data_IF_502128553078
#
_entry.id   IF_502128553078
#
_cell.length_a   1.000
_cell.length_b   1.000
_cell.length_c   1.000
_cell.angle_alpha   90.00
_cell.angle_beta   90.00
_cell.angle_gamma   90.00
#
_symmetry.space_group_name_H-M   'P 1'
#
loop_
_entity.id
_entity.type
_entity.pdbx_description
1 polymer ?
#
# COMPACT_ATOMS: atom_id res chain seq x y z
N UNK A 1 38.79 -0.93 2.25
CA UNK A 1 37.46 -0.78 2.55
C UNK A 1 36.30 -0.74 1.44
N UNK A 2 35.77 -2.29 2.09
CA UNK A 2 34.54 -2.70 1.39
C UNK A 2 33.59 -1.40 1.60
N UNK A 3 32.99 -1.24 0.56
CA UNK A 3 31.68 -0.33 1.31
C UNK A 3 30.41 -1.50 1.16
N UNK A 4 29.51 -1.43 2.16
CA UNK A 4 28.26 -1.91 2.45
C UNK A 4 27.59 -1.47 1.12
N UNK A 5 27.21 -1.64 0.43
CA UNK A 5 26.07 -1.66 -0.59
C UNK A 5 24.70 -1.97 0.24
N UNK A 6 24.31 -1.11 0.69
CA UNK A 6 23.00 -0.99 1.65
C UNK A 6 22.05 -1.31 0.29
N UNK A 7 21.49 -2.66 -0.24
CA UNK A 7 20.85 -2.90 -1.50
C UNK A 7 19.52 -2.28 -1.21
N UNK A 8 19.25 -1.29 -1.12
CA UNK A 8 18.08 -0.75 -1.13
C UNK A 8 16.64 -1.63 -2.12
N UNK A 9 15.97 -2.35 -1.60
CA UNK A 9 15.37 -3.52 -2.61
C UNK A 9 14.92 -2.54 -3.47
N UNK A 10 15.57 -2.70 -5.12
CA UNK A 10 14.48 -2.36 -6.20
C UNK A 10 12.85 -2.42 -6.41
N UNK A 11 12.24 -1.22 -6.12
CA UNK A 11 11.10 -1.35 -6.18
C UNK A 11 11.02 -1.77 -7.46
N UNK A 12 9.77 -3.38 -7.34
CA UNK A 12 9.21 -3.95 -8.40
C UNK A 12 8.34 -2.74 -9.55
N UNK A 13 8.86 -2.62 -10.53
CA UNK A 13 7.14 -1.37 -11.40
C UNK A 13 6.20 -2.23 -11.38
N UNK A 14 5.58 -3.64 -10.99
CA UNK A 14 4.70 -3.81 -10.85
C UNK A 14 3.82 -3.54 -9.75
N UNK A 15 4.71 -3.31 -8.80
CA UNK A 15 4.36 -2.63 -7.07
C UNK A 15 3.89 -1.06 -7.07
N UNK A 16 4.46 -0.48 -7.98
CA UNK A 16 4.33 0.85 -8.26
C UNK A 16 2.46 0.55 -9.18
N UNK A 17 2.75 0.17 -10.19
CA UNK A 17 0.98 -0.23 -10.58
C UNK A 17 0.37 -0.49 -10.21
N UNK A 18 0.33 -1.70 -8.73
CA UNK A 18 -0.43 -1.91 -8.04
C UNK A 18 -0.88 -0.82 -7.20
N UNK A 19 0.12 0.02 -6.59
CA UNK A 19 -0.43 1.56 -5.06
C UNK A 19 -1.54 2.15 -6.35
N UNK A 20 -1.32 2.39 -7.34
CA UNK A 20 -2.23 3.12 -8.00
C UNK A 20 -3.52 2.38 -7.99
N UNK A 21 -4.04 0.84 -8.38
CA UNK A 21 -5.05 0.41 -8.03
C UNK A 21 -5.68 0.70 -6.61
N UNK A 22 -4.40 0.30 -5.48
CA UNK A 22 -5.16 0.51 -3.88
C UNK A 22 -5.36 2.12 -3.92
N UNK A 23 -4.84 3.18 -4.34
CA UNK A 23 -5.25 4.27 -3.67
C UNK A 23 -6.26 4.46 -4.53
N UNK A 24 -6.87 3.67 -5.67
CA UNK A 24 -8.84 4.09 -6.56
C UNK A 24 -9.11 3.80 -5.35
N UNK A 25 -9.12 2.47 -4.89
CA UNK A 25 -10.12 1.44 -4.18
C UNK A 25 -10.05 2.11 -2.68
N UNK A 26 -9.08 2.75 -2.03
CA UNK A 26 -9.20 3.90 -0.95
C UNK A 26 -9.86 4.92 -0.98
N UNK A 27 -9.98 5.33 -2.09
CA UNK A 27 -10.73 6.97 -2.20
C UNK A 27 -12.21 6.34 -2.20
N UNK A 28 -12.71 5.16 -2.97
CA UNK A 28 -13.86 4.72 -2.87
C UNK A 28 -14.40 4.75 -1.60
N UNK A 29 -13.52 3.76 -0.56
CA UNK A 29 -13.57 3.58 0.95
C UNK A 29 -14.22 4.55 1.51
N UNK A 30 -12.89 5.93 1.69
CA UNK A 30 -12.98 7.04 2.19
C UNK A 30 -14.12 7.81 1.97
N UNK A 31 -14.84 8.07 0.48
CA UNK A 31 -15.97 8.75 0.07
C UNK A 31 -17.16 8.09 0.43
N UNK A 32 -17.01 6.35 0.83
CA UNK A 32 -17.99 5.72 1.97
C UNK A 32 -17.91 6.01 3.35
N UNK A 33 -17.58 6.82 4.08
CA UNK A 33 -16.92 6.97 5.15
C UNK A 33 -16.30 5.68 6.07
N UNK A 34 -15.74 4.60 5.29
CA UNK A 34 -15.06 3.77 5.86
C UNK A 34 -13.58 4.16 6.56
N UNK A 35 -13.46 4.01 7.43
CA UNK A 35 -12.44 4.15 8.32
C UNK A 35 -11.00 3.26 8.18
N UNK A 36 -11.15 1.98 8.22
CA UNK A 36 -10.04 0.77 8.10
C UNK A 36 -10.40 -0.25 7.53
N UNK A 37 -9.55 -0.59 6.61
CA UNK A 37 -9.80 -1.65 5.52
C UNK A 37 -8.27 -2.76 5.78
N UNK A 38 -8.93 -4.49 5.50
CA UNK A 38 -8.25 -5.15 5.76
C UNK A 38 -7.04 -5.15 4.40
N UNK A 39 -6.08 -6.19 4.60
CA UNK A 39 -5.31 -6.62 3.62
C UNK A 39 -6.24 -7.84 2.46
N UNK A 40 -6.95 -8.04 3.20
CA UNK A 40 -8.43 -9.38 2.07
C UNK A 40 -9.25 -8.21 1.56
N UNK A 41 -9.36 -7.12 2.06
CA UNK A 41 -10.42 -6.21 0.72
C UNK A 41 -9.36 -5.38 0.05
N UNK A 42 -8.60 -5.12 0.40
CA UNK A 42 -7.70 -4.25 -0.58
C UNK A 42 -7.49 -5.40 -1.45
N UNK A 43 -6.94 -6.63 -1.40
CA UNK A 43 -6.56 -7.65 -2.42
C UNK A 43 -7.69 -8.05 -3.28
N UNK A 44 -9.42 -7.97 -2.58
CA UNK A 44 -10.26 -8.41 -3.38
C UNK A 44 -10.73 -6.95 -4.61
N UNK A 45 -10.15 -5.69 -4.01
CA UNK A 45 -10.64 -4.31 -4.73
C UNK A 45 -9.48 -4.33 -5.73
N UNK A 46 -8.25 -4.88 -5.12
CA UNK A 46 -6.89 -4.95 -6.82
C UNK A 46 -6.96 -6.09 -7.80
N UNK A 47 -7.49 -7.22 -7.75
CA UNK A 47 -7.39 -8.78 -7.79
C UNK A 47 -6.08 -9.51 -7.77
N UNK A 48 -5.09 -8.96 -6.23
CA UNK A 48 -3.93 -9.62 -6.02
C UNK A 48 -4.67 -9.78 -4.67
N UNK A 49 -3.04 -11.24 -4.35
CA UNK A 49 -3.73 -11.26 -3.01
C UNK A 49 -3.50 -10.99 -1.77
N UNK A 50 -3.95 -11.08 -0.77
CA UNK A 50 -3.69 -10.16 0.86
C UNK A 50 -2.05 -10.29 1.33
N UNK A 51 -1.24 -11.22 1.23
CA UNK A 51 0.23 -11.46 1.11
C UNK A 51 0.59 -10.54 -0.04
N UNK A 52 0.48 -10.30 -1.44
CA UNK A 52 0.68 -9.58 -2.02
C UNK A 52 0.42 -8.09 -1.35
N UNK A 53 -0.77 -7.59 -1.24
CA UNK A 53 -0.91 -6.14 -0.63
C UNK A 53 0.42 -6.01 0.73
N UNK A 54 0.04 -6.48 1.33
CA UNK A 54 1.04 -6.51 2.96
C UNK A 54 2.68 -6.53 2.10
N UNK A 55 3.19 -7.34 0.76
CA UNK A 55 4.33 -7.17 0.59
C UNK A 55 4.57 -6.12 -0.02
N UNK A 56 3.77 -5.20 -1.00
CA UNK A 56 3.79 -4.01 -1.62
C UNK A 56 4.24 -3.10 -1.01
N UNK A 57 3.22 -3.17 0.40
CA UNK A 57 3.00 -1.89 1.21
C UNK A 57 4.65 -1.96 2.04
N UNK A 58 4.68 -2.66 2.20
CA UNK A 58 6.74 -3.30 3.39
C UNK A 58 7.51 -2.66 2.59
N UNK A 59 7.29 -2.26 0.98
CA UNK A 59 8.69 -1.82 0.65
C UNK A 59 8.79 -0.06 0.98
N UNK A 60 7.51 0.17 1.03
CA UNK A 60 7.38 1.73 1.35
C UNK A 60 7.70 2.47 3.19
N UNK A 61 7.58 1.17 3.69
CA UNK A 61 7.50 1.34 5.39
C UNK A 61 6.16 0.43 6.28
N UNK A 62 6.08 0.37 7.25
CA UNK A 62 4.79 -0.32 8.29
C UNK A 62 4.21 0.34 7.99
N UNK A 63 2.84 -0.40 7.34
CA UNK A 63 1.30 0.25 7.32
C UNK A 63 0.56 -0.91 8.49
N UNK A 64 -0.65 -0.26 8.80
CA UNK A 64 -1.64 -1.00 9.38
C UNK A 64 -1.30 -1.55 10.65
N UNK A 65 -2.13 -2.13 11.65
CA UNK A 65 -2.04 -2.70 13.01
C UNK A 65 -2.40 -4.06 12.58
N UNK A 66 -1.52 -5.26 13.16
CA UNK A 66 -2.19 -6.99 12.98
C UNK A 66 -3.77 -6.78 13.36
N UNK A 67 -4.75 -7.27 12.99
CA UNK A 67 -6.11 -7.99 13.79
C UNK A 67 -7.09 -6.56 13.53
N UNK A 68 -6.35 -5.12 13.23
CA UNK A 68 -7.00 -3.78 12.84
C UNK A 68 -6.99 -3.67 11.31
N UNK A 69 -5.79 -3.53 10.71
CA UNK A 69 -6.00 -3.09 9.44
C UNK A 69 -5.06 -2.06 8.94
N UNK A 70 -5.22 -1.35 8.02
CA UNK A 70 -5.16 -0.14 7.36
C UNK A 70 -5.98 1.19 7.63
N UNK A 71 -5.56 2.15 8.18
CA UNK A 71 -6.33 3.28 7.97
C UNK A 71 -6.74 3.54 6.55
N UNK A 72 -7.47 4.32 6.18
CA UNK A 72 -8.42 4.40 4.86
C UNK A 72 -7.38 5.48 4.36
N UNK A 73 -7.57 6.61 5.29
CA UNK A 73 -7.26 8.00 5.02
C UNK A 73 -5.67 8.39 4.72
N UNK A 74 -5.15 7.53 5.81
CA UNK A 74 -3.65 7.89 5.97
C UNK A 74 -2.73 6.51 5.27
N UNK A 75 -3.51 6.00 4.46
CA UNK A 75 -2.97 4.91 3.32
C UNK A 75 -2.89 5.80 2.04
N UNK A 76 -4.54 6.34 2.07
CA UNK A 76 -4.51 6.69 0.66
C UNK A 76 -3.61 7.72 0.65
N UNK A 77 -3.26 8.88 1.50
CA UNK A 77 -2.59 9.79 1.53
C UNK A 77 -0.95 9.58 1.05
N UNK A 78 -0.37 8.57 1.87
CA UNK A 78 0.71 7.80 1.77
C UNK A 78 1.08 7.00 0.52
N UNK A 79 0.22 6.43 -0.21
CA UNK A 79 -0.27 6.14 -1.63
C UNK A 79 0.15 7.13 -2.82
N UNK A 80 -0.56 8.45 -2.97
CA UNK A 80 -0.10 9.33 -3.33
C UNK A 80 1.21 9.83 -3.60
N UNK A 81 1.37 10.13 -1.98
CA UNK A 81 2.64 10.93 -1.55
C UNK A 81 3.67 10.07 -2.50
N UNK A 82 3.32 8.90 -2.65
CA UNK A 82 4.55 8.04 -3.02
C UNK A 82 4.42 7.57 -4.37
N UNK A 83 3.47 8.24 -5.62
CA UNK A 83 3.17 7.83 -6.56
C UNK A 83 3.27 9.65 -7.03
N UNK A 84 3.79 10.68 -6.09
CA UNK A 84 4.06 11.71 -7.01
C UNK A 84 2.52 12.53 -7.10
N UNK A 85 1.47 12.42 -6.79
CA UNK A 85 -0.02 12.72 -7.01
C UNK A 85 -0.61 13.46 -6.24
N UNK A 86 0.32 14.28 -4.78
CA UNK A 86 -0.29 14.78 -3.72
C UNK A 86 -0.49 16.30 -3.56
#
# INVERSE_FOLDING_TARGET
MEALSLKTPKIPKATVGRLGGYSRFLDKLERKGVFTVSSEELARGAGVSPNQVRKDLAYFGEFGIRGVGYNVKDLKSCLLRILGLD
#
